data_IF_145953599429
#
_entry.id   IF_145953599429
#
_cell.length_a   1.000
_cell.length_b   1.000
_cell.length_c   1.000
_cell.angle_alpha   90.00
_cell.angle_beta   90.00
_cell.angle_gamma   90.00
#
_symmetry.space_group_name_H-M   'P 1'
#
loop_
_entity.id
_entity.type
_entity.pdbx_description
1 polymer ?
#
# COMPACT_ATOMS: atom_id res chain seq x y z
N UNK A 1 14.41 -22.71 -15.67
CA UNK A 1 14.56 -21.81 -14.32
C UNK A 1 12.85 -22.45 -13.95
N UNK A 2 12.76 -22.55 -12.68
CA UNK A 2 11.33 -22.97 -11.82
C UNK A 2 10.72 -21.28 -12.15
N UNK A 3 9.65 -21.03 -12.60
CA UNK A 3 9.08 -20.00 -12.44
C UNK A 3 8.68 -19.58 -11.07
N UNK A 4 9.53 -19.03 -10.02
CA UNK A 4 9.44 -18.27 -8.64
C UNK A 4 7.72 -17.97 -8.55
N UNK A 5 7.04 -18.08 -8.05
CA UNK A 5 6.07 -17.26 -8.02
C UNK A 5 6.30 -15.92 -6.93
N UNK A 6 6.16 -14.99 -6.99
CA UNK A 6 6.47 -13.88 -6.36
C UNK A 6 5.17 -12.90 -6.13
N UNK A 7 5.26 -12.20 -5.19
CA UNK A 7 4.32 -11.10 -5.19
C UNK A 7 5.00 -9.61 -6.26
N UNK A 8 3.68 -9.13 -6.76
CA UNK A 8 4.05 -7.92 -7.52
C UNK A 8 4.40 -6.60 -6.17
N UNK A 9 5.22 -5.66 -5.97
CA UNK A 9 4.76 -4.84 -4.94
C UNK A 9 4.08 -3.28 -6.02
N UNK A 10 3.16 -2.77 -5.98
CA UNK A 10 2.77 -1.95 -6.42
C UNK A 10 3.01 -0.64 -5.67
N UNK A 11 4.25 0.02 -5.43
CA UNK A 11 4.13 0.71 -4.37
C UNK A 11 5.21 2.28 -4.96
N UNK A 12 4.23 2.62 -6.03
CA UNK A 12 4.31 4.18 -6.62
C UNK A 12 3.24 3.98 -7.34
N UNK A 13 2.91 5.50 -7.98
CA UNK A 13 1.70 5.96 -8.27
C UNK A 13 2.05 5.11 -9.85
N UNK A 14 3.28 5.48 -10.54
CA UNK A 14 3.56 5.56 -12.27
C UNK A 14 3.22 4.02 -12.19
N UNK A 15 3.37 3.19 -11.00
CA UNK A 15 2.66 1.36 -11.72
C UNK A 15 1.55 1.33 -12.01
N UNK A 16 1.00 2.21 -11.64
CA UNK A 16 -0.85 2.54 -11.49
C UNK A 16 -1.10 2.63 -13.63
N UNK A 17 -0.26 3.17 -14.40
CA UNK A 17 -0.28 3.39 -15.45
C UNK A 17 0.75 2.40 -16.62
N UNK A 18 -0.34 2.83 -17.81
CA UNK A 18 0.60 1.98 -19.15
C UNK A 18 -0.01 0.24 -18.67
N UNK A 19 0.43 -0.37 -19.92
CA UNK A 19 0.13 -2.01 -19.76
C UNK A 19 1.79 -2.94 -19.88
N UNK A 20 2.50 -1.66 -19.62
CA UNK A 20 4.46 -2.73 -19.38
C UNK A 20 4.08 -3.77 -17.90
N UNK A 21 4.89 -4.55 -18.25
CA UNK A 21 5.13 -6.13 -17.68
C UNK A 21 5.24 -5.83 -16.13
N UNK A 22 5.36 -4.34 -15.38
CA UNK A 22 5.74 -4.58 -13.87
C UNK A 22 4.63 -3.17 -13.64
N UNK A 23 3.59 -2.95 -14.66
CA UNK A 23 2.76 -1.83 -14.51
C UNK A 23 1.48 -3.19 -13.99
N UNK A 24 0.29 -2.15 -12.98
CA UNK A 24 -0.75 -3.33 -12.48
C UNK A 24 -1.38 -3.94 -13.85
N UNK A 25 -1.93 -3.15 -14.82
CA UNK A 25 -2.81 -3.85 -15.97
C UNK A 25 -2.18 -4.50 -16.85
N UNK A 26 -0.87 -4.30 -16.59
CA UNK A 26 0.04 -5.28 -17.24
C UNK A 26 0.24 -7.04 -16.64
N UNK A 27 0.55 -6.72 -15.43
CA UNK A 27 0.87 -7.79 -14.77
C UNK A 27 -0.89 -8.51 -14.28
N UNK A 28 -2.20 -7.68 -14.63
CA UNK A 28 -2.93 -8.91 -14.61
C UNK A 28 -3.47 -9.38 -16.44
N UNK A 29 -3.09 -8.58 -16.57
CA UNK A 29 -3.21 -8.98 -18.20
C UNK A 29 -2.46 -10.03 -18.57
N UNK A 30 -1.09 -10.02 -18.29
CA UNK A 30 -0.35 -11.61 -18.21
C UNK A 30 -1.19 -12.52 -17.57
N UNK A 31 -1.24 -12.59 -15.85
CA UNK A 31 -2.17 -13.10 -15.46
C UNK A 31 -3.59 -14.24 -16.04
N UNK A 32 -4.16 -13.19 -16.39
CA UNK A 32 -5.40 -13.35 -17.52
C UNK A 32 -5.14 -14.47 -18.58
N UNK A 33 -4.04 -14.01 -19.62
CA UNK A 33 -3.57 -14.86 -20.41
C UNK A 33 -3.42 -16.10 -20.31
N UNK A 34 -2.52 -16.32 -19.29
CA UNK A 34 -1.97 -17.28 -18.50
C UNK A 34 -3.07 -18.59 -17.95
N UNK A 35 -4.12 -17.54 -17.08
CA UNK A 35 -5.05 -18.51 -16.14
C UNK A 35 -3.93 -18.67 -15.16
N UNK A 36 -3.44 -17.78 -14.64
CA UNK A 36 -2.85 -17.44 -13.25
C UNK A 36 -3.34 -16.36 -12.07
N UNK A 37 -3.51 -16.83 -10.51
CA UNK A 37 -3.39 -15.70 -9.90
C UNK A 37 -2.34 -15.13 -9.78
N UNK A 38 -3.20 -13.86 -9.13
CA UNK A 38 -1.75 -12.56 -9.09
C UNK A 38 -1.93 -12.36 -7.79
N UNK A 39 -1.03 -12.25 -6.75
CA UNK A 39 -0.64 -11.78 -6.10
C UNK A 39 0.33 -10.31 -6.37
N UNK A 40 -0.63 -9.27 -5.58
CA UNK A 40 -0.28 -7.59 -5.33
C UNK A 40 -0.11 -7.19 -3.85
N UNK A 41 0.79 -6.49 -4.10
CA UNK A 41 1.32 -5.68 -2.73
C UNK A 41 0.52 -4.37 -2.96
N UNK A 42 -0.05 -3.95 -1.81
CA UNK A 42 -0.38 -2.47 -2.25
C UNK A 42 -0.14 -1.59 -1.13
N UNK A 43 1.04 -0.74 -1.81
CA UNK A 43 2.15 -0.15 -0.61
C UNK A 43 2.45 1.21 -1.03
N UNK A 44 1.80 1.97 -0.75
CA UNK A 44 2.10 3.47 -0.89
C UNK A 44 1.41 4.49 0.45
N UNK A 45 1.23 4.24 1.30
CA UNK A 45 0.65 5.29 1.90
C UNK A 45 1.11 6.50 2.73
N UNK A 46 0.61 7.24 2.40
CA UNK A 46 1.67 8.39 3.45
C UNK A 46 2.46 8.33 4.02
N UNK A 47 3.66 9.10 4.12
CA UNK A 47 4.33 9.10 5.10
C UNK A 47 4.83 7.58 5.40
N UNK A 48 4.86 6.43 4.36
CA UNK A 48 5.14 5.27 4.35
C UNK A 48 6.42 4.79 5.13
N UNK A 49 6.83 3.93 6.08
CA UNK A 49 8.25 3.47 6.39
C UNK A 49 8.67 4.53 7.12
N UNK A 50 8.23 5.65 7.76
CA UNK A 50 8.07 7.18 8.32
C UNK A 50 9.99 6.67 8.92
N UNK A 51 10.45 5.59 9.86
CA UNK A 51 11.31 5.21 10.20
C UNK A 51 12.66 4.84 9.74
N UNK A 52 11.86 4.42 8.57
CA UNK A 52 13.14 3.86 7.07
C UNK A 52 13.90 4.77 6.78
N UNK A 53 14.98 4.54 6.39
CA UNK A 53 15.82 4.91 5.21
C UNK A 53 15.90 4.66 3.89
N UNK A 54 15.37 3.46 3.53
CA UNK A 54 15.35 3.33 2.41
C UNK A 54 13.88 2.82 1.26
N UNK A 55 13.09 2.56 2.26
CA UNK A 55 11.47 2.18 1.63
C UNK A 55 10.11 3.28 1.79
N UNK A 56 11.36 4.34 1.95
CA UNK A 56 9.93 5.50 2.30
C UNK A 56 9.48 5.71 0.79
N UNK A 57 7.57 5.70 1.05
CA UNK A 57 6.62 6.32 -0.38
C UNK A 57 7.59 7.47 -0.76
N UNK A 58 6.88 7.78 -1.86
CA UNK A 58 6.23 8.93 -2.54
C UNK A 58 4.96 10.07 -2.01
N UNK A 59 4.52 9.70 -1.87
CA UNK A 59 3.29 10.21 -1.11
C UNK A 59 3.59 10.81 0.35
N UNK A 60 3.30 12.37 0.79
CA UNK A 60 3.70 12.45 2.06
C UNK A 60 2.63 13.26 2.59
N UNK A 61 2.90 13.19 3.72
CA UNK A 61 1.39 14.15 4.70
C UNK A 61 1.84 15.59 4.47
N UNK A 62 3.08 15.78 3.94
CA UNK A 62 3.46 17.52 3.27
C UNK A 62 4.56 17.51 2.92
N UNK A 63 4.51 18.18 1.71
CA UNK A 63 5.75 17.75 1.01
C UNK A 63 7.04 19.29 1.34
N UNK A 64 7.86 19.24 1.24
CA UNK A 64 8.94 20.00 0.74
C UNK A 64 8.96 20.79 -0.53
N UNK A 65 9.60 22.04 -0.62
CA UNK A 65 9.61 22.68 -2.08
C UNK A 65 10.54 22.00 -3.43
N UNK A 66 10.96 20.83 -2.20
CA UNK A 66 11.87 19.56 -3.47
C UNK A 66 11.63 18.40 -3.72
N UNK A 67 9.88 18.34 -3.50
CA UNK A 67 8.68 17.25 -3.82
C UNK A 67 9.55 16.27 -2.77
N UNK A 68 10.36 16.46 -1.55
CA UNK A 68 10.30 15.42 -0.75
C UNK A 68 9.42 15.76 0.46
N UNK A 69 9.45 14.36 1.30
CA UNK A 69 8.44 14.35 2.53
C UNK A 69 9.31 15.67 3.90
N UNK A 70 8.09 16.63 4.20
CA UNK A 70 8.51 16.90 5.27
C UNK A 70 8.07 16.51 6.64
N UNK A 71 8.99 15.00 6.91
CA UNK A 71 8.44 15.06 8.40
C UNK A 71 8.84 15.49 9.59
N UNK A 72 9.19 16.64 9.78
CA UNK A 72 9.45 18.03 10.61
C UNK A 72 7.88 18.50 10.72
N UNK A 73 7.06 18.16 9.93
CA UNK A 73 5.54 18.74 9.82
C UNK A 73 4.55 17.72 10.58
N UNK A 74 3.95 18.83 11.86
CA UNK A 74 3.28 18.36 12.72
C UNK A 74 1.79 18.31 12.68
N UNK A 75 1.19 19.26 11.45
CA UNK A 75 -0.14 19.03 11.29
C UNK A 75 -0.81 17.83 10.78
N UNK A 76 -1.84 18.32 10.33
CA UNK A 76 -2.51 16.50 9.62
C UNK A 76 -1.88 16.23 8.29
N UNK A 77 -2.92 15.09 8.00
CA UNK A 77 -2.27 13.97 6.67
C UNK A 77 -3.26 13.92 5.84
N UNK A 78 -3.81 15.22 5.88
CA UNK A 78 -5.40 15.52 5.24
C UNK A 78 -5.16 15.69 3.66
N UNK A 79 -4.09 16.34 3.27
CA UNK A 79 -3.45 16.23 1.56
C UNK A 79 -2.98 14.87 0.93
N UNK A 80 -1.57 14.31 2.19
CA UNK A 80 -1.82 13.14 1.69
C UNK A 80 -2.46 11.88 1.69
N UNK A 81 -3.07 11.96 2.50
CA UNK A 81 -4.60 11.05 2.54
C UNK A 81 -5.14 11.35 1.29
N UNK A 82 -5.77 12.46 1.04
CA UNK A 82 -6.59 12.76 -0.20
C UNK A 82 -5.47 12.56 -1.56
N UNK A 83 -4.71 12.52 -1.48
CA UNK A 83 -3.69 12.29 -2.45
C UNK A 83 -3.39 10.45 -2.74
N UNK A 84 -3.35 10.14 -1.51
CA UNK A 84 -3.91 8.34 -1.54
C UNK A 84 -4.78 7.97 -1.88
N UNK A 85 -5.65 8.26 -1.68
CA UNK A 85 -7.12 7.72 -2.13
C UNK A 85 -7.17 7.96 -3.31
N UNK A 86 -7.33 9.15 -3.75
CA UNK A 86 -7.71 9.56 -5.35
C UNK A 86 -7.07 9.21 -6.50
N UNK A 87 -5.28 9.41 -6.53
CA UNK A 87 -4.33 9.22 -6.96
C UNK A 87 -3.86 7.55 -7.03
N UNK A 88 -3.54 7.60 -5.69
CA UNK A 88 -3.66 5.66 -5.79
C UNK A 88 -4.69 4.91 -5.58
N UNK A 89 -5.20 4.49 -4.71
CA UNK A 89 -6.48 3.60 -4.33
C UNK A 89 -7.49 3.73 -5.13
N UNK A 90 -8.06 4.63 -5.65
CA UNK A 90 -8.90 4.78 -6.55
C UNK A 90 -8.86 4.19 -7.85
N UNK A 91 -8.02 4.80 -8.31
CA UNK A 91 -7.10 4.15 -9.47
C UNK A 91 -6.91 2.36 -10.01
N UNK A 92 -6.14 2.12 -8.49
CA UNK A 92 -6.02 1.30 -8.68
C UNK A 92 -7.29 0.39 -8.37
N UNK A 93 -8.04 0.24 -7.18
CA UNK A 93 -9.11 -0.52 -7.63
C UNK A 93 -10.04 -0.42 -8.87
N UNK A 94 -10.15 0.71 -9.50
CA UNK A 94 -10.74 0.86 -11.07
C UNK A 94 -9.67 -0.17 -11.93
N UNK A 95 -8.72 -0.27 -11.81
CA UNK A 95 -7.73 -1.22 -12.71
C UNK A 95 -8.62 -2.54 -12.51
N UNK A 96 -8.43 -3.03 -10.88
CA UNK A 96 -8.61 -4.39 -10.26
C UNK A 96 -10.11 -4.67 -10.83
N UNK A 97 -11.17 -3.67 -11.66
CA UNK A 97 -12.38 -4.14 -11.53
C UNK A 97 -12.77 -4.47 -12.86
N UNK A 98 -11.74 -4.39 -13.86
CA UNK A 98 -11.42 -4.61 -15.56
C UNK A 98 -11.32 -6.07 -15.10
N UNK A 99 -10.65 -6.84 -14.17
CA UNK A 99 -9.88 -7.86 -14.03
C UNK A 99 -11.17 -8.91 -12.94
N UNK A 100 -12.04 -8.39 -12.42
CA UNK A 100 -13.25 -8.53 -11.72
C UNK A 100 -13.75 -10.21 -12.63
N UNK A 101 -13.61 -10.75 -11.42
CA UNK A 101 -14.15 -12.74 -12.11
C UNK A 101 -13.22 -13.39 -13.23
N UNK A 102 -11.82 -12.49 -13.84
CA UNK A 102 -11.05 -12.95 -14.83
C UNK A 102 -9.84 -13.27 -14.24
N UNK A 103 -9.60 -13.18 -13.16
CA UNK A 103 -8.29 -13.18 -12.87
C UNK A 103 -8.41 -12.98 -10.98
N UNK A 104 -7.74 -14.63 -10.73
CA UNK A 104 -7.70 -14.73 -9.26
C UNK A 104 -6.71 -14.06 -8.48
N UNK A 105 -7.48 -13.30 -7.64
CA UNK A 105 -6.02 -11.96 -6.73
C UNK A 105 -6.20 -11.65 -5.50
N UNK A 106 -5.28 -12.31 -5.38
CA UNK A 106 -4.52 -11.96 -3.77
C UNK A 106 -4.03 -10.64 -3.79
N UNK A 107 -4.38 -9.97 -2.54
CA UNK A 107 -4.22 -8.78 -2.24
C UNK A 107 -3.15 -8.46 -1.02
N UNK A 108 -2.26 -7.96 -0.96
CA UNK A 108 -1.48 -7.61 0.83
C UNK A 108 -1.61 -6.30 0.98
N UNK A 109 -2.23 -5.76 2.04
CA UNK A 109 -2.69 -4.56 2.16
C UNK A 109 -1.52 -3.72 3.06
N UNK A 110 -1.14 -2.75 2.86
CA UNK A 110 0.16 -2.09 3.28
C UNK A 110 0.90 -2.64 4.45
N UNK A 111 1.93 -3.56 4.00
CA UNK A 111 2.43 -4.13 4.68
C UNK A 111 3.17 -3.09 5.46
N UNK A 112 3.90 -3.22 7.01
CA UNK A 112 4.44 -2.90 7.92
C UNK A 112 3.67 -1.60 8.35
N UNK A 113 2.12 -1.19 7.94
CA UNK A 113 1.16 0.05 8.81
C UNK A 113 1.03 -0.20 9.75
N UNK A 114 0.27 -1.48 10.36
CA UNK A 114 -0.35 -1.43 11.61
C UNK A 114 1.23 -1.98 12.76
N UNK A 115 2.17 -2.54 12.52
CA UNK A 115 3.13 -2.81 13.02
C UNK A 115 3.71 -1.00 13.66
N UNK A 116 4.42 -0.37 12.59
CA UNK A 116 4.80 0.74 12.11
C UNK A 116 3.74 1.60 13.63
N UNK A 117 2.54 1.68 13.54
CA UNK A 117 1.59 2.21 14.40
C UNK A 117 2.10 2.00 15.97
N UNK A 118 1.87 0.42 16.23
CA UNK A 118 2.18 -0.43 17.28
C UNK A 118 3.70 0.02 17.60
N UNK A 119 5.09 0.49 17.41
CA UNK A 119 6.14 0.48 17.95
C UNK A 119 7.14 1.94 17.15
N UNK A 120 6.33 2.39 16.55
CA UNK A 120 7.41 3.90 15.63
C UNK A 120 6.66 4.72 15.81
N UNK A 121 5.34 5.32 17.04
CA UNK A 121 4.72 6.78 16.42
C UNK A 121 5.24 7.72 17.84
N UNK A 122 6.06 7.33 18.45
CA UNK A 122 7.03 8.02 19.41
C UNK A 122 8.57 8.61 18.60
N UNK A 123 8.35 8.10 17.43
CA UNK A 123 9.25 8.72 16.45
C UNK A 123 8.79 10.14 15.79
N UNK A 124 9.33 11.09 15.46
CA UNK A 124 8.83 12.26 15.19
C UNK A 124 8.62 12.31 13.22
N UNK A 125 9.50 11.27 13.31
CA UNK A 125 9.18 11.05 11.93
C UNK A 125 7.66 10.52 11.35
N UNK A 126 7.52 9.95 12.52
CA UNK A 126 5.97 9.24 12.35
C UNK A 126 4.64 9.82 13.00
N UNK A 127 4.78 10.26 13.62
CA UNK A 127 3.99 11.25 14.80
C UNK A 127 2.68 11.63 13.78
N UNK A 128 2.59 12.01 12.73
CA UNK A 128 2.04 12.12 11.46
C UNK A 128 1.19 11.15 10.69
N UNK A 129 1.81 10.12 10.75
CA UNK A 129 1.99 8.51 9.91
C UNK A 129 0.43 7.93 10.67
N UNK A 130 0.13 7.74 12.03
CA UNK A 130 -0.82 7.09 12.69
C UNK A 130 -2.69 7.55 12.05
N UNK A 131 -2.95 8.62 11.98
CA UNK A 131 -3.70 9.29 11.21
C UNK A 131 -4.21 8.54 9.53
N UNK A 132 -2.93 8.76 8.91
CA UNK A 132 -2.66 7.98 7.49
C UNK A 132 -2.98 6.59 7.32
N UNK A 133 -2.39 6.05 8.42
CA UNK A 133 -2.34 5.12 8.28
C UNK A 133 -3.62 4.08 8.41
N UNK A 134 -4.09 4.38 9.51
CA UNK A 134 -5.89 4.37 10.04
C UNK A 134 -6.78 4.20 8.99
N UNK A 135 -6.41 6.49 8.25
CA UNK A 135 -7.67 6.37 7.51
C UNK A 135 -7.46 5.68 5.65
N UNK A 136 -6.18 5.36 5.51
CA UNK A 136 -5.89 5.14 4.57
C UNK A 136 -6.23 3.68 4.03
N UNK A 137 -5.52 2.82 5.17
CA UNK A 137 -5.63 1.21 5.04
C UNK A 137 -7.42 0.75 4.92
N UNK A 138 -8.16 1.51 6.07
CA UNK A 138 -9.49 1.52 6.04
C UNK A 138 -10.25 1.97 4.44
N UNK A 139 -10.30 3.33 3.97
CA UNK A 139 -10.37 3.01 3.03
C UNK A 139 -9.88 2.07 1.60
N UNK A 140 -8.74 1.65 1.52
CA UNK A 140 -8.09 0.69 0.77
C UNK A 140 -9.33 -0.18 0.75
N UNK A 141 -9.28 -1.12 1.89
CA UNK A 141 -10.05 -2.17 1.91
C UNK A 141 -11.55 -1.91 1.64
N UNK A 142 -12.45 -1.06 2.11
CA UNK A 142 -13.31 -0.64 1.38
C UNK A 142 -13.34 -0.20 -0.14
N UNK A 143 -12.65 0.85 -0.79
CA UNK A 143 -12.92 0.84 -1.74
C UNK A 143 -12.34 -0.65 -2.68
N UNK A 144 -11.75 -1.33 -2.52
CA UNK A 144 -11.34 -2.34 -3.16
C UNK A 144 -12.00 -3.65 -3.14
N UNK A 145 -13.00 -3.94 -1.68
CA UNK A 145 -14.33 -3.99 -1.75
C UNK A 145 -15.46 -4.16 -2.49
N UNK A 146 -15.31 -2.76 -2.70
CA UNK A 146 -16.18 -2.93 -3.48
C UNK A 146 -16.32 -2.72 -5.02
N UNK A 147 -15.31 -2.42 -5.80
CA UNK A 147 -14.86 -2.83 -6.74
C UNK A 147 -14.77 -4.05 -7.22
N UNK A 148 -13.94 -4.47 -6.73
CA UNK A 148 -13.37 -6.10 -7.23
C UNK A 148 -13.44 -6.80 -5.41
N UNK A 149 -14.96 -7.70 -5.72
CA UNK A 149 -15.27 -8.30 -4.64
C UNK A 149 -14.92 -9.33 -4.68
N UNK A 150 -14.54 -10.48 -5.52
CA UNK A 150 -13.71 -11.56 -5.83
C UNK A 150 -12.34 -11.12 -4.74
N UNK A 151 -11.65 -10.14 -4.83
CA UNK A 151 -10.41 -10.44 -4.83
C UNK A 151 -10.38 -10.69 -3.58
N UNK A 152 -8.68 -11.75 -2.74
CA UNK A 152 -8.76 -12.07 -1.47
C UNK A 152 -8.02 -10.74 -0.85
N UNK A 153 -8.35 -10.56 0.32
CA UNK A 153 -7.23 -9.10 1.22
C UNK A 153 -7.05 -9.78 2.02
N UNK A 154 -5.75 -9.14 2.64
CA UNK A 154 -5.05 -9.67 3.43
C UNK A 154 -3.96 -8.58 4.26
N UNK A 155 -4.48 -8.24 5.81
CA UNK A 155 -3.62 -7.52 6.17
C UNK A 155 -2.45 -7.50 7.02
N UNK A 156 -1.54 -6.98 6.88
CA UNK A 156 -0.29 -7.48 7.04
C UNK A 156 -0.41 -7.20 9.13
N UNK A 157 -0.11 -8.09 9.83
CA UNK A 157 0.35 -7.59 11.27
C UNK A 157 1.48 -8.04 11.96
N UNK A 158 2.53 -7.79 11.00
CA UNK A 158 3.94 -8.02 11.10
C UNK A 158 3.74 -9.55 11.50
N UNK A 159 5.44 -9.95 12.28
CA UNK A 159 5.88 -11.08 12.51
C UNK A 159 5.84 -11.29 13.76
N UNK A 160 6.33 -12.64 14.55
CA UNK A 160 6.68 -12.81 15.77
C UNK A 160 7.77 -12.17 16.13
N UNK A 161 9.21 -12.22 15.55
CA UNK A 161 9.97 -11.10 15.57
C UNK A 161 9.94 -9.11 15.86
N UNK A 162 8.76 -8.94 15.46
CA UNK A 162 8.03 -7.62 15.75
C UNK A 162 7.37 -7.52 16.66
N UNK A 163 6.19 -8.29 16.38
CA UNK A 163 4.85 -7.66 17.34
C UNK A 163 5.08 -8.73 18.24
N UNK A 164 5.19 -9.77 18.44
CA UNK A 164 5.77 -10.98 19.22
C UNK A 164 6.27 -10.65 20.65
N UNK A 165 6.50 -9.25 20.68
CA UNK A 165 7.31 -9.32 22.13
C UNK A 165 6.18 -8.59 23.03
N UNK A 166 6.48 -9.03 24.21
CA UNK A 166 5.33 -8.32 25.17
C UNK A 166 5.23 -7.03 25.30
N UNK A 167 5.63 -6.20 24.94
CA UNK A 167 6.31 -4.66 24.62
C UNK A 167 5.56 -4.24 23.39
N UNK A 168 5.21 -4.71 22.77
CA UNK A 168 4.81 -4.54 21.34
C UNK A 168 3.82 -4.89 21.00
N UNK A 169 2.90 -5.47 22.25
CA UNK A 169 1.51 -6.11 22.08
C UNK A 169 0.43 -5.39 23.04
N UNK A 170 1.09 -4.37 23.75
CA UNK A 170 0.25 -3.98 25.01
C UNK A 170 -0.40 -2.85 24.42
#
# INVERSE_FOLDING_TARGET
MRDKSSAYWIDVKSKLHGTGTDSLEGILTDAESKGHMATLIVYDLPNRDCKANASNGEICCKYNEDRTCDYGYSGDCTDGINEYKTEYIDVYADILSKFEGKVDIALVIEPDSLPNMATNMSDYKCANSQQAYKEGVKYAIETIAAKAPSATMSLDAAHGGWLGWSDNMA
#
